data_IF_329685064459
#
_entry.id   IF_329685064459
#
_cell.length_a   1.000
_cell.length_b   1.000
_cell.length_c   1.000
_cell.angle_alpha   90.00
_cell.angle_beta   90.00
_cell.angle_gamma   90.00
#
_symmetry.space_group_name_H-M   'P 1'
#
loop_
_entity.id
_entity.type
_entity.pdbx_description
1 polymer ?
#
# COMPACT_ATOMS: atom_id res chain seq x y z
N UNK A 1 9.65 -22.73 -18.74
CA UNK A 1 11.14 -22.91 -18.01
C UNK A 1 11.68 -21.94 -18.23
N UNK A 2 11.62 -20.93 -17.43
CA UNK A 2 12.38 -19.85 -17.09
C UNK A 2 14.09 -20.30 -16.62
N UNK A 3 14.90 -18.92 -17.30
CA UNK A 3 16.11 -19.39 -17.26
C UNK A 3 16.75 -18.87 -15.91
N UNK A 4 17.64 -19.62 -15.10
CA UNK A 4 17.81 -19.38 -14.07
C UNK A 4 19.19 -18.04 -14.01
N UNK A 5 18.98 -17.39 -13.20
CA UNK A 5 20.08 -15.77 -13.10
C UNK A 5 19.67 -14.84 -14.16
N UNK A 6 18.30 -14.69 -14.54
CA UNK A 6 17.99 -13.32 -14.90
C UNK A 6 16.85 -12.34 -14.24
N UNK A 7 17.63 -11.19 -13.21
CA UNK A 7 17.29 -10.19 -12.15
C UNK A 7 15.80 -9.62 -13.31
N UNK A 8 14.69 -9.80 -12.77
CA UNK A 8 12.95 -10.08 -13.16
C UNK A 8 12.93 -7.74 -13.12
N UNK A 9 12.80 -7.82 -14.54
CA UNK A 9 12.69 -6.37 -15.15
C UNK A 9 11.84 -5.62 -14.46
N UNK A 10 11.71 -4.21 -14.20
CA UNK A 10 10.63 -3.50 -13.53
C UNK A 10 8.97 -3.70 -13.78
N UNK A 11 8.63 -3.95 -15.08
CA UNK A 11 7.34 -4.27 -15.17
C UNK A 11 7.09 -5.38 -14.56
N UNK A 12 8.26 -6.52 -14.91
CA UNK A 12 7.70 -7.95 -14.30
C UNK A 12 7.55 -7.93 -12.46
N UNK A 13 8.77 -6.95 -11.96
CA UNK A 13 7.98 -6.41 -10.38
C UNK A 13 7.14 -5.99 -10.48
N UNK A 14 6.70 -5.03 -11.04
CA UNK A 14 5.76 -4.03 -10.95
C UNK A 14 3.68 -5.17 -11.15
N UNK A 15 4.31 -6.15 -11.98
CA UNK A 15 2.99 -6.93 -12.62
C UNK A 15 2.89 -7.58 -11.11
N UNK A 16 4.24 -9.02 -10.73
CA UNK A 16 3.85 -9.24 -9.37
C UNK A 16 3.34 -8.44 -8.10
N UNK A 17 3.58 -7.25 -8.27
CA UNK A 17 3.41 -6.44 -7.24
C UNK A 17 1.97 -6.47 -7.42
N UNK A 18 1.20 -5.96 -8.26
CA UNK A 18 -0.26 -5.51 -8.53
C UNK A 18 -0.80 -7.20 -8.55
N UNK A 19 -0.41 -8.18 -8.75
CA UNK A 19 -1.02 -9.57 -8.15
C UNK A 19 -0.91 -9.75 -6.99
N UNK A 20 0.22 -9.19 -6.05
CA UNK A 20 0.06 -9.58 -4.44
C UNK A 20 -0.52 -8.46 -3.84
N UNK A 21 -0.50 -7.46 -4.66
CA UNK A 21 -2.05 -6.68 -4.14
C UNK A 21 -3.33 -7.03 -4.24
N UNK A 22 -3.35 -7.57 -5.54
CA UNK A 22 -5.01 -8.41 -5.66
C UNK A 22 -5.20 -9.21 -4.50
N UNK A 23 -3.74 -10.26 -4.49
CA UNK A 23 -4.20 -11.53 -3.82
C UNK A 23 -4.81 -11.03 -2.07
N UNK A 24 -3.46 -9.72 -1.59
CA UNK A 24 -4.42 -9.57 -0.24
C UNK A 24 -5.72 -9.17 -0.17
N UNK A 25 -6.06 -7.63 -1.42
CA UNK A 25 -7.29 -8.04 -1.32
C UNK A 25 -8.29 -8.60 -1.01
N UNK A 26 -8.27 -10.21 -2.04
CA UNK A 26 -8.99 -11.41 -1.31
C UNK A 26 -8.56 -11.68 -0.34
N UNK A 27 -7.33 -11.67 0.47
CA UNK A 27 -7.44 -12.32 1.82
C UNK A 27 -7.99 -11.28 2.92
N UNK A 28 -8.27 -10.60 2.53
CA UNK A 28 -9.13 -9.41 3.78
C UNK A 28 -10.65 -9.69 3.25
N UNK A 29 -10.86 -10.08 2.21
CA UNK A 29 -12.55 -10.08 1.77
C UNK A 29 -12.63 -11.30 2.51
N UNK A 30 -11.39 -12.49 2.97
CA UNK A 30 -12.34 -13.78 3.34
C UNK A 30 -13.36 -13.94 4.55
N UNK A 31 -12.76 -13.00 5.30
CA UNK A 31 -13.44 -12.86 6.93
C UNK A 31 -14.47 -11.90 6.96
N UNK A 32 -15.63 -11.06 6.02
CA UNK A 32 -16.39 -10.63 5.74
C UNK A 32 -17.38 -10.75 4.93
N UNK A 33 -18.58 -10.47 4.79
CA UNK A 33 -20.14 -10.66 4.49
C UNK A 33 -19.32 -10.04 2.73
N UNK A 34 -19.50 -11.48 1.87
CA UNK A 34 -18.99 -11.07 0.33
C UNK A 34 -19.37 -10.24 -0.47
N UNK A 35 -20.40 -9.40 -0.20
CA UNK A 35 -21.52 -8.31 -0.62
C UNK A 35 -20.07 -6.98 -0.58
N UNK A 36 -18.96 -7.09 0.42
CA UNK A 36 -18.27 -5.88 0.60
C UNK A 36 -16.85 -6.37 0.05
N UNK A 37 -16.86 -7.64 -0.42
CA UNK A 37 -15.64 -7.73 -1.17
C UNK A 37 -15.13 -6.74 -2.49
N UNK A 38 -16.09 -6.12 -3.10
CA UNK A 38 -15.63 -5.13 -4.19
C UNK A 38 -14.96 -4.14 -3.64
N UNK A 39 -16.09 -3.58 -2.52
CA UNK A 39 -15.56 -2.33 -1.83
C UNK A 39 -14.29 -2.28 -1.07
N UNK A 40 -13.56 -3.51 -0.80
CA UNK A 40 -12.59 -3.70 -0.08
C UNK A 40 -11.60 -3.84 -1.22
N UNK A 41 -11.47 -4.45 -1.93
CA UNK A 41 -11.24 -4.46 -3.75
C UNK A 41 -10.76 -3.18 -4.06
N UNK A 42 -11.54 -2.22 -3.76
CA UNK A 42 -10.96 -0.77 -3.96
C UNK A 42 -10.25 -0.06 -3.10
N UNK A 43 -10.33 -0.17 -1.81
CA UNK A 43 -9.88 0.66 -0.84
C UNK A 43 -8.30 -0.26 -0.68
N UNK A 44 -8.06 -1.59 -1.32
CA UNK A 44 -6.79 -2.03 -1.31
C UNK A 44 -6.03 -1.44 -2.66
N UNK A 45 -7.17 -1.35 -3.50
CA UNK A 45 -6.53 -0.72 -5.28
C UNK A 45 -5.96 0.36 -4.89
N UNK A 46 -6.71 1.68 -4.04
CA UNK A 46 -6.96 2.95 -3.70
C UNK A 46 -5.16 2.99 -2.64
N UNK A 47 -5.34 2.18 -1.39
CA UNK A 47 -4.27 3.16 -0.47
C UNK A 47 -3.30 2.01 -0.82
N UNK A 48 -2.83 1.40 -2.08
CA UNK A 48 -1.66 0.72 -3.18
C UNK A 48 -1.30 1.76 -4.03
N UNK A 49 -2.12 1.92 -4.73
CA UNK A 49 -2.16 3.34 -5.72
C UNK A 49 -1.19 4.31 -5.07
N UNK A 50 -2.08 4.96 -3.61
CA UNK A 50 -1.55 5.85 -2.77
C UNK A 50 0.05 5.71 -2.37
N UNK A 51 0.26 4.92 -1.93
CA UNK A 51 1.73 4.61 -1.33
C UNK A 51 2.44 4.33 -2.00
N UNK A 52 2.17 4.05 -3.40
CA UNK A 52 3.02 4.22 -4.70
C UNK A 52 3.53 5.46 -5.21
N UNK A 53 2.10 6.42 -5.04
CA UNK A 53 2.43 7.63 -5.62
C UNK A 53 3.52 8.62 -4.78
N UNK A 54 3.26 8.49 -3.34
CA UNK A 54 4.01 8.78 -2.23
C UNK A 54 6.03 8.26 -2.16
N UNK A 55 5.96 7.61 -3.26
CA UNK A 55 7.64 7.41 -3.38
C UNK A 55 8.45 8.69 -2.72
N UNK A 56 8.25 9.79 -2.82
CA UNK A 56 9.27 11.06 -2.46
C UNK A 56 9.55 11.01 -1.01
N UNK A 57 8.52 10.05 -0.38
CA UNK A 57 8.82 10.01 1.29
C UNK A 57 9.40 8.91 1.45
N UNK A 58 10.09 8.12 0.62
CA UNK A 58 10.60 6.71 1.20
C UNK A 58 12.19 7.31 1.33
N UNK A 59 12.71 6.60 2.35
CA UNK A 59 14.17 6.89 2.51
C UNK A 59 14.94 6.48 1.29
N UNK A 60 16.04 7.64 0.51
CA UNK A 60 16.57 7.45 -0.31
C UNK A 60 17.45 6.33 -0.50
N UNK A 61 17.70 5.49 -2.11
CA UNK A 61 18.55 4.46 -2.09
C UNK A 61 19.94 5.13 -2.91
N UNK A 62 21.10 4.31 -2.99
CA UNK A 62 22.04 4.68 -3.96
C UNK A 62 21.31 4.45 -5.38
N UNK A 63 22.00 4.75 -6.24
CA UNK A 63 21.94 4.87 -7.95
C UNK A 63 22.63 3.44 -7.94
N UNK A 64 21.81 2.38 -8.75
CA UNK A 64 21.01 2.52 -9.66
C UNK A 64 19.73 2.50 -9.20
N UNK A 65 19.80 1.93 -8.06
CA UNK A 65 18.10 1.17 -7.48
C UNK A 65 16.81 2.34 -6.68
N UNK A 66 17.36 3.58 -6.48
CA UNK A 66 16.66 4.62 -6.75
C UNK A 66 15.65 4.57 -7.88
N UNK A 67 16.85 4.87 -9.05
CA UNK A 67 15.86 5.07 -10.27
C UNK A 67 15.04 3.70 -11.01
N UNK A 68 16.09 2.60 -10.74
CA UNK A 68 14.67 1.29 -10.89
C UNK A 68 13.53 0.96 -9.28
N UNK A 69 13.89 1.55 -8.63
CA UNK A 69 12.45 1.38 -7.76
C UNK A 69 11.58 2.79 -8.03
N UNK A 70 11.83 4.08 -8.36
CA UNK A 70 10.99 4.88 -9.03
C UNK A 70 10.26 4.53 -9.68
N UNK A 71 10.90 3.78 -10.91
CA UNK A 71 10.46 2.76 -12.20
C UNK A 71 9.43 2.02 -11.54
N UNK A 72 9.51 0.90 -11.24
CA UNK A 72 8.54 0.21 -10.32
C UNK A 72 7.84 0.88 -9.80
N UNK A 73 7.79 1.57 -8.90
CA UNK A 73 6.39 2.36 -8.36
C UNK A 73 5.44 3.46 -9.19
N UNK A 74 6.02 3.72 -9.99
CA UNK A 74 5.12 4.48 -11.33
C UNK A 74 4.47 2.89 -11.75
N UNK A 75 5.63 2.01 -12.33
CA UNK A 75 4.64 0.94 -12.84
C UNK A 75 3.32 0.34 -12.76
N UNK A 76 3.71 0.29 -10.85
CA UNK A 76 2.47 -0.24 -10.14
C UNK A 76 1.56 0.81 -10.26
N UNK A 77 1.53 1.89 -10.19
CA UNK A 77 0.74 2.94 -10.12
C UNK A 77 0.00 2.68 -11.55
N UNK A 78 0.43 3.10 -12.52
CA UNK A 78 0.09 3.07 -13.53
C UNK A 78 -1.17 1.97 -13.60
N UNK A 79 -0.73 0.38 -13.51
CA UNK A 79 -1.43 -0.87 -13.41
C UNK A 79 -2.41 -1.13 -12.58
N UNK A 80 -1.96 -0.60 -11.53
CA UNK A 80 -3.86 -0.25 -10.59
C UNK A 80 -4.61 0.69 -11.14
N UNK A 81 -4.34 1.69 -11.91
CA UNK A 81 -5.40 2.56 -12.38
C UNK A 81 -6.01 1.96 -14.06
N UNK A 82 -5.39 0.86 -14.49
CA UNK A 82 -5.84 0.23 -15.73
C UNK A 82 -7.25 -0.69 -15.33
N UNK A 83 -7.46 -0.65 -16.56
CA UNK A 83 -9.01 -1.89 -16.77
C UNK A 83 -9.16 -2.50 -16.50
N UNK A 84 -8.05 -3.31 -16.63
CA UNK A 84 -8.11 -4.53 -16.27
C UNK A 84 -7.74 -5.07 -14.55
N UNK A 85 -7.55 -3.94 -13.74
CA UNK A 85 -7.48 -4.13 -12.01
C UNK A 85 -8.98 -3.14 -11.66
N UNK A 86 -9.51 -2.22 -12.54
CA UNK A 86 -10.71 -1.53 -11.89
C UNK A 86 -11.79 -1.99 -12.70
N UNK A 87 -11.83 -2.69 -13.02
CA UNK A 87 -13.32 -3.45 -13.88
C UNK A 87 -14.19 -4.15 -12.48
N UNK A 88 -15.46 -3.91 -12.44
CA UNK A 88 -16.29 -3.91 -11.21
C UNK A 88 -16.03 -3.48 -10.48
N UNK A 89 -15.17 -2.05 -9.78
CA UNK A 89 -14.80 -1.58 -8.94
C UNK A 89 -15.00 -0.35 -9.21
N UNK A 90 -15.29 0.28 -10.08
CA UNK A 90 -15.28 1.91 -10.57
C UNK A 90 -16.32 2.67 -9.57
N UNK A 91 -17.51 2.51 -9.40
CA UNK A 91 -18.41 3.40 -8.70
C UNK A 91 -17.75 3.41 -7.36
N UNK A 92 -16.65 2.22 -6.71
CA UNK A 92 -16.53 2.27 -5.48
C UNK A 92 -15.37 3.08 -4.70
N UNK A 93 -14.25 2.93 -6.23
CA UNK A 93 -13.33 4.21 -6.94
C UNK A 93 -13.69 5.07 -6.44
N UNK A 94 -14.81 5.45 -7.34
CA UNK A 94 -15.41 7.03 -7.23
C UNK A 94 -15.69 7.45 -5.99
N UNK A 95 -16.65 6.41 -5.39
CA UNK A 95 -17.37 6.85 -4.03
C UNK A 95 -16.06 7.16 -3.03
N UNK A 96 -15.23 6.50 -3.00
CA UNK A 96 -13.81 7.07 -2.53
C UNK A 96 -13.27 7.98 -2.64
N UNK A 97 -13.33 8.39 -4.42
CA UNK A 97 -12.65 9.71 -4.60
C UNK A 97 -13.29 10.77 -4.59
N UNK A 98 -15.01 10.68 -4.32
CA UNK A 98 -15.86 11.96 -3.75
C UNK A 98 -15.60 12.32 -2.12
N UNK A 99 -14.73 11.40 -1.42
CA UNK A 99 -15.20 11.35 0.28
C UNK A 99 -13.31 12.19 0.49
N UNK A 100 -12.70 11.78 -0.69
CA UNK A 100 -11.26 11.90 -0.90
C UNK A 100 -11.50 13.66 -0.95
N UNK A 101 -12.27 14.22 -2.03
CA UNK A 101 -12.16 15.44 -1.96
C UNK A 101 -13.31 16.33 -1.58
N UNK A 102 -13.66 15.64 -0.44
CA UNK A 102 -14.88 16.18 1.03
C UNK A 102 -13.87 16.50 2.02
N UNK A 103 -12.94 15.53 2.33
CA UNK A 103 -11.96 15.36 3.19
C UNK A 103 -11.00 16.34 3.39
N UNK A 104 -10.74 16.59 2.17
CA UNK A 104 -9.55 18.02 2.18
C UNK A 104 -9.29 19.08 0.86
N UNK A 105 -9.03 20.11 1.14
CA UNK A 105 -8.52 21.02 0.21
C UNK A 105 -7.08 21.14 -0.06
N UNK A 106 -6.17 20.23 0.67
CA UNK A 106 -4.76 20.25 -0.08
C UNK A 106 -4.20 18.40 0.25
N UNK A 107 -4.47 18.39 -0.56
CA UNK A 107 -3.66 16.57 0.05
C UNK A 107 -2.28 16.13 -0.79
N UNK A 108 -1.63 17.30 -1.19
CA UNK A 108 -0.34 17.20 -2.32
C UNK A 108 0.98 17.11 -1.16
N UNK A 109 1.24 17.25 0.40
CA UNK A 109 2.39 17.60 0.21
C UNK A 109 2.91 17.45 2.34
N UNK A 110 1.41 16.79 2.72
CA UNK A 110 2.06 16.62 4.66
C UNK A 110 1.83 15.56 4.82
N UNK A 111 2.54 15.04 5.74
CA UNK A 111 2.45 13.61 6.58
C UNK A 111 1.21 13.43 7.10
N UNK A 112 0.35 14.38 7.47
CA UNK A 112 -1.12 14.22 7.77
C UNK A 112 -2.13 13.92 6.66
N UNK A 113 -1.82 13.61 5.33
CA UNK A 113 -2.70 13.46 4.20
C UNK A 113 -2.62 11.34 4.66
N UNK A 114 -1.99 10.97 5.09
CA UNK A 114 -2.16 9.28 5.26
C UNK A 114 -2.83 9.10 6.48
N UNK A 115 -2.96 9.90 7.26
CA UNK A 115 -4.57 9.80 8.17
C UNK A 115 -5.82 9.89 7.66
N UNK A 116 -5.71 10.81 7.05
CA UNK A 116 -7.04 11.43 5.94
C UNK A 116 -7.42 10.31 5.00
N UNK A 117 -6.32 9.58 4.92
CA UNK A 117 -6.67 8.29 4.01
C UNK A 117 -7.15 7.24 4.17
N UNK A 118 -6.38 6.75 6.22
CA UNK A 118 -7.04 5.80 6.88
C UNK A 118 -8.39 6.24 7.19
N UNK A 119 -8.64 7.43 7.67
CA UNK A 119 -10.35 7.88 7.63
C UNK A 119 -11.09 7.32 6.92
N UNK A 120 -10.77 8.45 5.48
CA UNK A 120 -11.64 8.35 4.64
C UNK A 120 -12.00 6.66 4.10
N UNK A 121 -10.97 5.71 4.20
CA UNK A 121 -11.29 4.43 3.44
C UNK A 121 -12.18 3.50 5.01
N UNK A 122 -11.30 4.03 6.47
CA UNK A 122 -12.44 3.45 7.51
C UNK A 122 -13.90 3.61 6.93
N UNK A 123 -14.12 4.92 7.05
CA UNK A 123 -15.28 5.42 6.80
C UNK A 123 -16.56 4.94 5.46
N UNK A 124 -16.04 4.45 4.67
CA UNK A 124 -16.26 4.27 3.13
C UNK A 124 -16.91 2.75 3.57
N UNK A 125 -15.47 1.89 3.73
CA UNK A 125 -16.45 0.39 4.34
C UNK A 125 -17.52 0.23 5.14
N UNK A 126 -17.24 1.24 6.42
CA UNK A 126 -18.30 1.14 7.26
C UNK A 126 -19.99 1.34 6.64
N UNK A 127 -19.92 2.62 5.51
CA UNK A 127 -21.26 3.11 5.16
C UNK A 127 -21.27 2.06 4.43
N UNK A 128 -20.51 1.22 3.37
CA UNK A 128 -20.82 -0.22 2.72
C UNK A 128 -21.23 -1.05 3.33
N UNK A 129 -21.00 -1.35 4.83
CA UNK A 129 -20.84 -2.18 5.43
C UNK A 129 -22.47 -2.33 6.16
N UNK A 130 -22.70 -0.79 6.91
CA UNK A 130 -24.19 -0.40 7.41
C UNK A 130 -25.58 -0.36 5.90
N UNK A 131 -24.78 -0.35 5.12
CA UNK A 131 -25.82 -0.52 3.51
C UNK A 131 -26.80 -2.55 3.36
N UNK A 132 -25.81 -2.87 4.26
CA UNK A 132 -26.03 -4.77 4.23
C UNK A 132 -27.30 -4.90 5.14
N UNK A 133 -27.73 -5.84 4.79
CA UNK A 133 -28.73 -6.34 6.02
C UNK A 133 -28.44 -6.71 7.41
N UNK A 134 -29.44 -5.94 8.48
CA UNK A 134 -28.91 -5.87 9.63
C UNK A 134 -28.47 -7.49 10.15
N UNK A 135 -28.79 -8.56 9.47
CA UNK A 135 -28.38 -9.98 10.14
C UNK A 135 -26.89 -9.94 9.19
N UNK A 136 -26.56 -9.61 8.04
CA UNK A 136 -25.06 -9.51 7.53
C UNK A 136 -24.56 -8.18 7.42
N UNK A 137 -24.33 -7.45 8.92
CA UNK A 137 -23.71 -6.32 9.00
C UNK A 137 -22.56 -6.98 9.55
N UNK A 138 -21.35 -6.82 9.43
CA UNK A 138 -20.03 -7.50 10.20
C UNK A 138 -20.27 -6.71 11.58
N UNK A 139 -18.78 -6.88 12.56
CA UNK A 139 -19.00 -6.45 14.03
C UNK A 139 -18.51 -4.82 13.73
N UNK A 140 -18.66 -4.16 14.84
CA UNK A 140 -17.88 -3.15 15.33
C UNK A 140 -16.33 -3.41 14.88
N UNK A 141 -16.26 -2.18 14.52
CA UNK A 141 -14.98 -1.83 14.44
C UNK A 141 -13.81 -2.71 12.99
N UNK A 142 -15.10 -3.49 12.64
CA UNK A 142 -14.32 -4.77 11.50
C UNK A 142 -13.30 -3.48 10.29
N UNK A 143 -13.88 -2.34 10.24
CA UNK A 143 -13.36 -1.70 8.91
C UNK A 143 -11.83 -1.44 9.36
N UNK A 144 -11.36 -0.36 10.42
CA UNK A 144 -10.06 -0.77 10.92
C UNK A 144 -9.55 -1.60 10.85
N UNK A 145 -10.05 -2.62 11.03
CA UNK A 145 -9.18 -3.78 11.23
C UNK A 145 -8.54 -4.16 9.53
N UNK A 146 -9.41 -4.04 8.80
CA UNK A 146 -9.29 -4.19 7.71
C UNK A 146 -8.68 -3.40 6.80
N UNK A 147 -8.52 -1.85 6.92
CA UNK A 147 -8.33 -0.95 6.22
C UNK A 147 -6.26 -1.13 6.99
N UNK A 148 -6.24 -1.37 8.43
CA UNK A 148 -4.98 -1.48 8.84
C UNK A 148 -4.29 -2.64 8.35
N UNK A 149 -4.83 -3.83 8.36
CA UNK A 149 -4.40 -5.14 7.18
C UNK A 149 -3.99 -4.77 5.92
N UNK A 150 -4.68 -3.74 5.29
CA UNK A 150 -4.22 -3.63 3.31
C UNK A 150 -3.11 -2.89 3.87
N UNK A 151 -3.30 -1.74 4.36
CA UNK A 151 -2.13 -0.43 4.89
C UNK A 151 -0.74 -1.43 4.47
N UNK A 152 -0.58 -1.98 6.13
CA UNK A 152 0.57 -3.30 6.54
C UNK A 152 1.05 -4.19 4.99
N UNK A 153 0.34 -4.76 4.46
CA UNK A 153 0.31 -5.72 3.52
C UNK A 153 0.65 -4.65 2.33
N UNK A 154 0.66 -3.42 1.75
CA UNK A 154 0.56 -2.40 1.17
C UNK A 154 2.12 -2.05 1.01
N UNK A 155 2.30 -1.64 2.28
CA UNK A 155 3.88 -1.11 2.64
C UNK A 155 4.93 -2.14 2.75
N UNK A 156 4.69 -3.14 2.84
CA UNK A 156 5.10 -4.98 2.78
C UNK A 156 5.77 -5.06 1.15
N UNK A 157 4.55 -4.57 0.28
CA UNK A 157 4.55 -5.36 -0.94
C UNK A 157 5.29 -3.95 -1.89
N UNK A 158 5.23 -2.58 -1.27
CA UNK A 158 6.36 -1.34 -1.78
C UNK A 158 7.42 -1.59 -1.17
N UNK A 159 7.83 -2.18 -0.34
CA UNK A 159 8.91 -2.16 0.05
C UNK A 159 9.37 -1.26 0.60
N UNK A 160 8.29 -0.51 1.66
CA UNK A 160 8.52 0.28 2.72
C UNK A 160 9.05 -0.21 4.37
N UNK A 161 9.35 -1.40 4.48
CA UNK A 161 9.40 -1.62 5.58
C UNK A 161 10.68 -2.76 5.52
N UNK A 162 11.22 -3.49 4.61
CA UNK A 162 12.65 -3.85 4.31
C UNK A 162 13.43 -2.51 3.95
N UNK A 163 12.68 -1.97 3.83
CA UNK A 163 13.82 -0.57 3.46
C UNK A 163 14.33 0.32 4.71
N UNK A 164 13.14 0.03 6.37
CA UNK A 164 13.51 0.27 7.53
C UNK A 164 14.48 -0.79 8.07
N UNK A 165 13.97 -1.99 7.75
CA UNK A 165 15.04 -3.22 8.77
C UNK A 165 16.49 -2.53 8.20
N UNK A 166 16.69 -2.50 6.80
CA UNK A 166 18.15 -2.31 6.35
C UNK A 166 19.09 -1.25 6.87
N UNK A 167 18.06 -0.07 7.02
CA UNK A 167 18.96 1.30 7.73
C UNK A 167 19.17 1.16 8.54
N UNK A 168 17.89 0.76 9.91
CA UNK A 168 18.25 0.42 11.13
C UNK A 168 19.81 -0.84 11.50
N UNK A 169 19.69 -1.63 10.42
CA UNK A 169 20.61 -2.53 10.27
C UNK A 169 21.82 -2.17 10.11
N UNK A 170 21.91 -1.13 8.87
CA UNK A 170 23.43 -0.39 8.93
C UNK A 170 23.64 0.58 10.21
N UNK A 171 22.50 1.13 10.48
CA UNK A 171 23.22 2.37 11.95
C UNK A 171 23.53 1.25 13.27
N UNK A 172 22.80 0.51 13.17
CA UNK A 172 23.21 -0.61 14.46
C UNK A 172 24.96 -1.53 14.02
N UNK A 173 25.29 -1.36 12.94
CA UNK A 173 26.54 -1.88 12.54
C UNK A 173 27.44 -0.85 12.51
N UNK A 174 27.11 0.62 12.24
CA UNK A 174 28.18 1.70 12.65
C UNK A 174 28.71 1.94 14.15
N UNK A 175 28.18 1.22 15.22
CA UNK A 175 28.60 2.03 16.37
C UNK A 175 29.72 1.32 17.28
N UNK A 176 30.06 0.46 16.76
CA UNK A 176 31.81 0.10 17.47
C UNK A 176 33.01 0.57 16.86
N UNK A 177 33.29 2.10 17.19
CA UNK A 177 34.92 2.87 17.14
C UNK A 177 35.46 1.98 17.99
N UNK A 178 36.25 0.90 17.25
CA UNK A 178 37.17 0.32 18.58
C UNK A 178 38.18 1.91 18.79
N UNK A 179 38.30 2.78 19.80
CA UNK A 179 38.92 3.55 20.33
C UNK A 179 40.99 2.85 20.69
N UNK A 180 41.39 2.98 19.53
CA UNK A 180 42.57 1.93 19.82
C UNK A 180 42.98 3.30 20.89
N UNK A 181 43.11 2.18 22.16
CA UNK A 181 44.26 2.92 23.14
C UNK A 181 46.02 2.38 22.86
N UNK A 182 46.48 2.82 22.08
CA UNK A 182 47.69 3.01 21.74
C UNK A 182 48.39 3.65 23.61
N UNK A 183 49.06 3.01 24.28
CA UNK A 183 49.57 3.77 25.31
C UNK A 183 50.82 2.97 25.10
N UNK A 184 51.85 4.01 24.88
CA UNK A 184 52.90 4.07 24.98
C UNK A 184 53.53 5.09 26.13
#
# INVERSE_FOLDING_TARGET
>A
MGEPGRTPTPAQQADQRVQEVLRAAESWARDVPRALAPAIRAVCVRLTEMVADQRHYLAPLPEPQESERRQVLQLVAERLRSKSVTDGIEHHLRGLAELELRATASWAIHAAAQQEWITVAVQYLEERGRELPAAEQPDDFWADDVVAGIIASARALIGVDELHARTEARYASGGRREVRADEE
#
